data_IF_740805894975
#
_entry.id   IF_740805894975
#
_cell.length_a   1.000
_cell.length_b   1.000
_cell.length_c   1.000
_cell.angle_alpha   90.00
_cell.angle_beta   90.00
_cell.angle_gamma   90.00
#
_symmetry.space_group_name_H-M   'P 1'
#
loop_
_entity.id
_entity.type
_entity.pdbx_description
1 polymer ?
#
# COMPACT_ATOMS: atom_id res chain seq x y z
N UNK A 1 18.59 28.47 -11.50
CA UNK A 1 17.67 26.86 -11.49
C UNK A 1 16.73 26.66 -12.72
N UNK A 2 17.18 25.90 -13.42
CA UNK A 2 16.25 25.89 -14.65
C UNK A 2 14.83 25.00 -14.84
N UNK A 3 13.91 25.81 -15.38
CA UNK A 3 12.56 26.00 -14.92
C UNK A 3 12.11 24.43 -15.61
N UNK A 4 12.94 23.32 -16.34
CA UNK A 4 12.70 22.43 -16.78
C UNK A 4 13.18 21.31 -15.86
N UNK A 5 14.09 21.35 -15.03
CA UNK A 5 14.99 20.41 -14.24
C UNK A 5 13.45 20.49 -13.02
N UNK A 6 13.28 21.66 -13.14
CA UNK A 6 11.82 21.81 -11.64
C UNK A 6 11.31 20.23 -12.40
N UNK A 7 10.59 21.09 -13.27
CA UNK A 7 9.25 20.34 -14.19
C UNK A 7 9.69 18.72 -14.01
N UNK A 8 10.95 17.93 -14.63
CA UNK A 8 10.98 17.04 -14.51
C UNK A 8 11.14 16.11 -13.46
N UNK A 9 11.52 16.91 -12.38
CA UNK A 9 11.77 16.62 -10.60
C UNK A 9 10.32 16.71 -10.13
N UNK A 10 9.33 17.40 -10.67
CA UNK A 10 8.07 17.31 -10.03
C UNK A 10 7.13 15.91 -10.87
N UNK A 11 7.61 15.45 -11.96
CA UNK A 11 6.94 14.56 -12.40
C UNK A 11 7.61 13.60 -12.17
N UNK A 12 8.97 13.58 -11.82
CA UNK A 12 9.36 12.15 -11.21
C UNK A 12 8.71 12.00 -9.79
N UNK A 13 8.62 12.93 -8.69
CA UNK A 13 7.86 12.71 -7.79
C UNK A 13 6.43 12.25 -8.26
N UNK A 14 5.50 12.68 -8.59
CA UNK A 14 4.68 11.98 -9.40
C UNK A 14 4.27 10.78 -9.10
N UNK A 15 5.36 9.95 -10.07
CA UNK A 15 5.82 8.67 -11.05
C UNK A 15 6.07 7.71 -9.33
N UNK A 16 6.67 8.13 -8.13
CA UNK A 16 7.24 7.53 -7.70
C UNK A 16 6.07 6.79 -6.09
N UNK A 17 5.04 7.31 -6.66
CA UNK A 17 4.29 6.80 -4.79
C UNK A 17 3.21 6.43 -5.46
N UNK A 18 3.79 5.09 -6.82
CA UNK A 18 3.28 4.01 -6.36
C UNK A 18 3.81 2.62 -5.52
N UNK A 19 2.95 2.53 -4.35
CA UNK A 19 2.94 1.81 -3.68
C UNK A 19 3.08 0.09 -3.84
N UNK A 20 3.94 -0.65 -4.46
CA UNK A 20 3.43 -2.28 -4.58
C UNK A 20 3.39 -3.14 -3.36
N UNK A 21 1.95 -3.51 -3.49
CA UNK A 21 2.08 -4.83 -2.34
C UNK A 21 2.90 -6.41 -2.58
N UNK A 22 3.73 -6.19 -1.49
CA UNK A 22 4.76 -7.13 -1.54
C UNK A 22 4.48 -8.05 -0.26
N UNK A 23 3.72 -9.49 -1.30
CA UNK A 23 3.62 -10.20 -0.47
C UNK A 23 4.45 -11.10 0.20
N UNK A 24 5.65 -11.03 -0.32
CA UNK A 24 6.91 -11.93 0.69
C UNK A 24 7.11 -11.46 2.24
N UNK A 25 6.82 -10.34 2.38
CA UNK A 25 7.20 -10.02 3.66
C UNK A 25 5.57 -10.34 4.42
N UNK A 26 4.61 -10.72 3.98
CA UNK A 26 3.54 -11.30 5.04
C UNK A 26 4.31 -12.60 5.74
N UNK A 27 4.00 -12.44 7.41
CA UNK A 27 4.13 -13.27 8.25
C UNK A 27 5.48 -13.53 8.68
N UNK A 28 6.81 -12.73 7.74
CA UNK A 28 7.76 -11.99 8.37
C UNK A 28 7.75 -10.95 8.98
N UNK A 29 7.91 -9.74 8.70
CA UNK A 29 7.88 -8.78 8.86
C UNK A 29 6.77 -7.92 9.10
N UNK A 30 5.27 -8.01 8.46
CA UNK A 30 4.12 -7.87 8.49
C UNK A 30 3.13 -8.67 8.62
N UNK A 31 2.46 -8.31 9.31
CA UNK A 31 0.96 -9.27 9.37
C UNK A 31 0.11 -9.29 8.00
N UNK A 32 -1.21 -9.49 7.67
CA UNK A 32 -1.58 -9.74 6.74
C UNK A 32 -3.15 -10.40 6.35
N UNK A 33 -3.85 -9.67 5.90
CA UNK A 33 -5.42 -10.41 5.84
C UNK A 33 -5.90 -9.49 4.32
N UNK A 34 -6.32 -11.00 4.09
CA UNK A 34 -7.33 -11.17 2.09
C UNK A 34 -8.68 -10.64 2.18
N UNK A 35 -9.07 -9.90 2.32
CA UNK A 35 -10.32 -9.95 1.84
C UNK A 35 -11.20 -10.25 0.58
N UNK A 36 -12.27 -11.20 0.04
CA UNK A 36 -12.69 -11.80 1.08
C UNK A 36 -11.79 -12.63 1.72
N UNK A 37 -12.48 -13.52 2.44
CA UNK A 37 -11.32 -14.10 3.39
C UNK A 37 -11.24 -15.66 2.53
N UNK A 38 -10.17 -15.86 2.45
CA UNK A 38 -9.46 -17.33 1.28
C UNK A 38 -9.17 -16.63 0.41
N UNK A 39 -9.90 -15.61 -0.48
CA UNK A 39 -9.41 -15.10 -1.50
C UNK A 39 -7.79 -15.26 -2.44
N UNK A 40 -6.79 -15.63 -1.40
CA UNK A 40 -5.65 -15.49 -1.59
C UNK A 40 -5.59 -17.10 -2.65
N UNK A 41 -6.22 -17.69 -2.33
CA UNK A 41 -6.09 -19.30 -2.77
C UNK A 41 -7.09 -19.26 -4.26
N UNK A 42 -7.89 -18.43 -4.36
CA UNK A 42 -8.66 -18.05 -5.65
C UNK A 42 -7.96 -17.26 -6.48
N UNK A 43 -7.68 -16.32 -5.83
CA UNK A 43 -6.68 -15.29 -6.80
C UNK A 43 -7.46 -13.96 -7.10
N UNK A 44 -9.01 -14.04 -6.42
CA UNK A 44 -10.00 -12.68 -6.17
C UNK A 44 -10.31 -11.78 -5.48
N UNK A 45 -9.00 -11.36 -4.44
CA UNK A 45 -9.00 -10.71 -3.34
C UNK A 45 -9.19 -8.89 -3.91
N UNK A 46 -10.10 -8.31 -3.44
CA UNK A 46 -10.45 -7.14 -3.32
C UNK A 46 -9.91 -6.12 -2.66
N UNK A 47 -9.62 -6.36 -1.18
CA UNK A 47 -8.87 -5.63 -0.80
C UNK A 47 -7.76 -6.59 0.32
N UNK A 48 -6.66 -6.02 0.59
CA UNK A 48 -5.36 -6.60 1.17
C UNK A 48 -4.96 -5.14 2.39
N UNK A 49 -4.90 -5.49 3.82
CA UNK A 49 -4.53 -5.22 4.47
C UNK A 49 -3.23 -5.75 5.04
N UNK A 50 -2.08 -4.70 5.34
CA UNK A 50 -0.71 -5.29 6.24
C UNK A 50 -1.09 -4.58 7.02
N UNK A 51 -0.33 -5.17 8.36
CA UNK A 51 -0.25 -4.52 9.47
C UNK A 51 1.37 -5.26 10.58
N UNK A 52 2.06 -4.12 10.89
CA UNK A 52 2.81 -4.35 11.37
C UNK A 52 3.00 -3.61 13.16
N UNK A 53 2.62 -4.54 14.21
CA UNK A 53 2.40 -3.99 15.35
C UNK A 53 3.83 -3.38 16.08
N UNK A 54 4.11 -2.02 16.87
CA UNK A 54 5.51 -1.80 17.44
C UNK A 54 5.70 -1.85 18.71
N UNK A 55 6.57 -2.19 19.54
CA UNK A 55 6.96 -2.53 21.14
C UNK A 55 5.93 -1.39 22.23
N UNK A 56 5.84 -0.15 21.60
CA UNK A 56 5.31 1.20 21.81
C UNK A 56 3.33 0.71 21.86
N UNK A 57 3.12 0.04 21.53
CA UNK A 57 1.60 -0.32 20.88
C UNK A 57 1.42 0.56 20.24
N UNK A 58 1.85 1.09 19.39
CA UNK A 58 1.42 1.25 17.77
C UNK A 58 1.15 0.38 17.03
N UNK A 59 0.70 0.70 15.51
CA UNK A 59 -0.04 -0.59 14.88
C UNK A 59 0.59 0.41 13.76
N UNK A 60 1.19 0.14 12.56
CA UNK A 60 1.34 0.73 11.45
C UNK A 60 0.35 -0.41 10.23
N UNK A 61 -0.62 0.55 9.51
CA UNK A 61 -1.62 -0.18 8.89
C UNK A 61 -1.70 0.23 7.18
N UNK A 62 -1.35 -0.57 6.68
CA UNK A 62 -1.65 -0.40 4.91
C UNK A 62 -2.86 -0.97 4.64
N UNK A 63 -3.32 -0.16 3.24
CA UNK A 63 -4.75 -0.78 2.85
C UNK A 63 -4.19 -0.92 1.43
N UNK A 64 -4.35 -1.90 0.64
CA UNK A 64 -4.44 -2.38 -0.51
C UNK A 64 -5.70 -2.76 -1.35
N UNK A 65 -5.83 -1.91 -2.42
CA UNK A 65 -7.42 -2.05 -3.38
C UNK A 65 -7.04 -3.15 -4.69
N UNK A 66 -7.22 -3.87 -4.57
CA UNK A 66 -6.94 -4.67 -6.24
C UNK A 66 -8.01 -4.51 -6.70
N UNK A 67 -7.31 -3.28 -7.87
CA UNK A 67 -7.73 -2.93 -8.65
C UNK A 67 -8.01 -4.41 -9.56
N UNK A 68 -9.03 -4.98 -9.75
CA UNK A 68 -9.16 -5.98 -10.97
C UNK A 68 -9.25 -5.78 -12.34
N UNK A 69 -8.38 -5.67 -12.56
CA UNK A 69 -7.89 -4.97 -13.96
C UNK A 69 -8.16 -3.63 -14.10
N UNK A 70 -7.16 -2.33 -14.67
CA UNK A 70 -7.42 -1.09 -14.68
C UNK A 70 -7.42 -0.56 -13.22
N UNK A 71 -5.95 0.47 -12.76
CA UNK A 71 -5.62 1.44 -11.98
C UNK A 71 -6.06 1.14 -10.26
N UNK A 72 -4.80 0.90 -10.20
CA UNK A 72 -4.22 1.19 -8.69
C UNK A 72 -4.72 2.34 -8.20
N UNK A 73 -5.64 2.60 -7.37
CA UNK A 73 -6.29 3.96 -6.50
C UNK A 73 -5.21 3.36 -5.17
N UNK A 74 -4.44 3.85 -4.57
CA UNK A 74 -3.54 3.78 -3.50
C UNK A 74 -4.31 4.46 -2.39
N UNK A 75 -4.95 4.23 -1.06
CA UNK A 75 -4.89 4.93 -0.19
C UNK A 75 -4.60 4.99 0.36
N UNK A 76 -4.56 6.46 0.74
CA UNK A 76 -3.71 7.43 1.05
C UNK A 76 -3.86 6.96 2.75
N UNK A 77 -2.55 6.52 3.57
CA UNK A 77 -2.87 6.29 5.01
C UNK A 77 -3.60 6.77 6.16
N UNK A 78 -4.29 6.82 6.47
CA UNK A 78 -5.61 6.99 7.49
C UNK A 78 -4.36 7.58 8.72
N UNK A 79 -3.96 9.03 9.42
CA UNK A 79 -3.38 8.82 10.48
C UNK A 79 -5.01 9.27 10.97
N UNK A 80 -5.21 8.05 12.02
CA UNK A 80 -6.55 8.38 13.24
C UNK A 80 -5.57 9.14 14.29
N UNK A 81 -5.45 10.93 14.29
CA UNK A 81 -5.26 11.47 15.23
C UNK A 81 -6.59 11.75 16.26
N UNK A 82 -6.20 10.17 17.27
CA UNK A 82 -6.92 10.66 18.56
C UNK A 82 -6.68 12.05 19.03
#
# INVERSE_FOLDING_TARGET
MNLWILASLLLLDLLLVAGHFEQSTCGKQKKCIFSPVACKKRNDCRQIFSYSPHEDGWVDMEMFRVAVKYGSLFPKAIKETG
#
